data_IF_336288354364
#
_entry.id   IF_336288354364
#
_cell.length_a   1.000
_cell.length_b   1.000
_cell.length_c   1.000
_cell.angle_alpha   90.00
_cell.angle_beta   90.00
_cell.angle_gamma   90.00
#
_symmetry.space_group_name_H-M   'P 1'
#
loop_
_entity.id
_entity.type
_entity.pdbx_description
1 polymer ?
#
# COMPACT_ATOMS: atom_id res chain seq x y z
N UNK A 1 -0.27 6.51 -3.19
CA UNK A 1 -0.25 5.91 -1.92
C UNK A 1 -0.82 6.16 -0.82
N UNK A 2 -1.15 6.33 -0.27
CA UNK A 2 -1.35 6.59 1.56
C UNK A 2 0.27 6.56 1.71
N UNK A 3 0.67 5.33 2.05
CA UNK A 3 1.82 4.26 2.38
C UNK A 3 3.02 5.77 2.68
N UNK A 4 2.93 6.08 0.85
CA UNK A 4 4.30 7.12 0.23
C UNK A 4 4.43 8.54 0.86
N UNK A 5 2.78 8.98 1.56
CA UNK A 5 2.61 10.08 1.78
C UNK A 5 2.65 9.67 3.16
N UNK A 6 2.46 8.66 3.80
CA UNK A 6 3.31 8.91 5.32
C UNK A 6 4.63 8.30 5.27
N UNK A 7 5.27 7.80 4.55
CA UNK A 7 6.90 7.95 3.97
C UNK A 7 7.39 9.10 3.94
N UNK A 8 6.98 10.08 3.23
CA UNK A 8 7.23 11.50 3.32
C UNK A 8 7.55 12.11 4.58
N UNK A 9 6.17 12.14 5.22
CA UNK A 9 5.95 12.42 6.66
C UNK A 9 7.00 12.43 7.79
N UNK A 10 7.62 11.09 7.80
CA UNK A 10 8.60 10.43 8.34
C UNK A 10 9.54 11.22 8.13
N UNK A 11 10.40 10.92 6.91
CA UNK A 11 11.47 11.49 6.18
C UNK A 11 11.52 13.29 6.42
N UNK A 12 10.86 13.82 6.73
CA UNK A 12 10.14 15.15 6.54
C UNK A 12 10.14 15.63 8.15
N UNK A 13 10.26 14.46 8.84
CA UNK A 13 10.22 14.74 10.68
C UNK A 13 8.84 15.44 11.28
N UNK A 14 7.86 15.42 10.36
CA UNK A 14 6.88 16.05 10.61
C UNK A 14 6.06 15.44 11.51
N UNK A 15 5.55 15.98 12.72
CA UNK A 15 4.82 15.53 14.11
C UNK A 15 3.74 14.10 13.56
N UNK A 16 3.22 13.94 12.51
CA UNK A 16 2.07 13.05 11.87
C UNK A 16 3.26 12.52 11.28
N UNK A 17 4.78 12.21 10.96
CA UNK A 17 5.50 11.41 10.85
C UNK A 17 6.19 10.61 12.07
N UNK A 18 6.67 11.07 13.16
CA UNK A 18 6.86 11.04 14.39
C UNK A 18 5.93 9.72 14.68
N UNK A 19 4.69 10.15 14.62
CA UNK A 19 3.83 9.33 15.70
C UNK A 19 3.40 7.93 14.49
N UNK A 20 3.69 7.99 13.40
CA UNK A 20 3.50 6.80 12.53
C UNK A 20 4.75 6.59 12.07
N UNK A 21 5.58 6.43 12.58
CA UNK A 21 7.17 5.65 12.63
C UNK A 21 6.45 4.81 12.89
N UNK A 22 6.57 4.58 14.10
CA UNK A 22 6.52 3.24 15.20
C UNK A 22 5.22 2.14 14.72
N UNK A 23 4.06 2.48 14.09
CA UNK A 23 3.06 1.24 13.82
C UNK A 23 3.80 1.04 12.70
N UNK A 24 4.55 1.75 11.43
CA UNK A 24 4.73 1.16 10.47
C UNK A 24 6.35 0.32 10.56
N UNK A 25 7.35 0.55 11.30
CA UNK A 25 8.18 -0.49 11.31
C UNK A 25 7.42 -1.78 12.10
N UNK A 26 6.61 -1.83 13.13
CA UNK A 26 6.51 -3.04 13.78
C UNK A 26 5.34 -3.71 12.80
N UNK A 27 4.75 -3.21 11.46
CA UNK A 27 4.09 -3.69 10.88
C UNK A 27 2.18 -3.52 11.20
N UNK A 28 2.27 -2.60 12.45
CA UNK A 28 0.63 -2.44 12.47
C UNK A 28 -0.22 -1.47 11.70
N UNK A 29 -1.26 -0.99 11.79
CA UNK A 29 -1.93 -0.23 10.87
C UNK A 29 -1.74 0.82 11.81
N UNK A 30 -1.83 2.00 11.00
CA UNK A 30 -2.10 3.38 11.96
C UNK A 30 -3.49 3.78 12.30
N UNK A 31 -3.82 3.85 13.54
CA UNK A 31 -5.15 4.66 13.71
C UNK A 31 -5.92 4.80 12.67
N UNK A 32 -7.57 4.52 12.89
CA UNK A 32 -8.31 5.05 12.02
C UNK A 32 -8.81 6.34 12.22
N UNK A 33 -8.84 7.03 13.24
CA UNK A 33 -9.14 8.89 13.11
C UNK A 33 -7.79 9.73 12.92
N UNK A 34 -6.91 8.82 12.82
CA UNK A 34 -5.34 10.05 12.15
C UNK A 34 -5.62 9.36 10.66
N UNK A 35 -5.73 8.13 10.20
CA UNK A 35 -5.56 7.72 8.73
C UNK A 35 -7.07 8.26 7.90
N UNK A 36 -8.14 8.65 8.54
CA UNK A 36 -9.79 9.22 7.96
C UNK A 36 -9.08 10.84 8.00
N UNK A 37 -8.33 11.41 9.01
CA UNK A 37 -8.50 12.45 9.30
C UNK A 37 -7.57 13.14 7.91
N UNK A 38 -6.14 12.63 8.00
CA UNK A 38 -5.22 12.50 6.77
C UNK A 38 -5.69 12.55 5.72
N UNK A 39 -6.29 11.36 4.91
CA UNK A 39 -6.83 10.75 3.50
C UNK A 39 -7.51 11.81 3.31
N UNK A 40 -8.83 12.46 4.18
CA UNK A 40 -9.85 13.43 3.48
C UNK A 40 -9.14 14.69 3.57
N UNK A 41 -7.76 15.46 4.26
CA UNK A 41 -7.03 16.02 3.65
C UNK A 41 -6.82 16.09 2.59
N UNK A 42 -5.84 14.99 2.19
CA UNK A 42 -5.36 14.66 0.89
C UNK A 42 -6.39 14.57 -0.02
N UNK A 43 -7.48 14.13 -0.26
CA UNK A 43 -8.93 14.43 -1.02
C UNK A 43 -9.18 15.55 -1.51
N UNK A 44 -9.33 16.17 -0.21
CA UNK A 44 -9.73 17.88 -0.45
C UNK A 44 -8.79 18.70 -1.45
N UNK A 45 -7.54 18.14 -1.56
CA UNK A 45 -6.45 18.91 -2.75
C UNK A 45 -6.58 18.26 -4.00
N UNK A 46 -7.48 17.31 -4.04
CA UNK A 46 -7.68 17.31 -5.74
C UNK A 46 -9.18 16.88 -5.43
N UNK A 47 -9.60 17.30 -5.04
CA UNK A 47 -11.09 17.47 -5.23
C UNK A 47 -11.92 18.02 -6.68
N UNK A 48 -12.44 17.51 -7.34
CA UNK A 48 -13.14 17.69 -8.85
C UNK A 48 -11.77 16.70 -9.88
N UNK A 49 -11.09 16.18 -9.57
CA UNK A 49 -10.25 15.45 -10.67
C UNK A 49 -10.50 13.99 -10.61
N UNK A 50 -10.00 13.34 -11.19
CA UNK A 50 -10.13 11.54 -10.81
C UNK A 50 -8.79 11.39 -9.56
N UNK A 51 -9.12 10.22 -9.17
CA UNK A 51 -8.26 9.40 -8.19
C UNK A 51 -8.29 8.58 -8.20
N UNK A 52 -6.96 8.09 -7.78
CA UNK A 52 -6.66 6.72 -7.56
C UNK A 52 -6.23 6.43 -6.02
N UNK A 53 -6.94 5.20 -4.77
CA UNK A 53 -6.36 5.09 -3.60
C UNK A 53 -5.87 3.98 -3.55
N UNK A 54 -4.64 4.46 -3.38
CA UNK A 54 -3.88 2.73 -3.33
C UNK A 54 -3.04 2.89 -1.48
N UNK A 55 -3.76 1.62 -1.26
CA UNK A 55 -3.31 1.73 0.43
C UNK A 55 -4.52 1.81 1.17
N UNK A 56 -5.66 2.29 0.93
CA UNK A 56 -6.93 3.35 1.67
C UNK A 56 -7.95 2.75 0.95
N UNK A 57 -9.50 2.63 1.62
CA UNK A 57 -9.20 2.29 3.06
C UNK A 57 -8.79 0.61 3.89
N UNK A 58 -8.31 0.24 4.84
CA UNK A 58 -7.70 -0.73 5.15
C UNK A 58 -8.61 -1.27 6.31
N UNK A 59 -10.00 -0.61 7.06
CA UNK A 59 -10.80 -0.99 7.72
C UNK A 59 -12.35 -0.63 7.52
N UNK A 60 -13.13 -1.21 8.12
CA UNK A 60 -14.43 -1.16 7.64
C UNK A 60 -14.71 0.22 8.13
N UNK A 61 -14.56 1.02 9.50
CA UNK A 61 -14.53 2.14 10.15
C UNK A 61 -14.18 3.24 8.92
N UNK A 62 -12.58 3.17 7.97
CA UNK A 62 -12.18 3.88 7.01
C UNK A 62 -13.22 4.03 5.72
N UNK A 63 -13.62 2.94 5.53
CA UNK A 63 -14.51 2.38 4.36
C UNK A 63 -15.47 3.07 4.47
N UNK A 64 -16.66 3.04 5.25
CA UNK A 64 -17.40 3.96 5.76
C UNK A 64 -17.28 5.02 6.11
N UNK A 65 -16.25 6.03 6.55
CA UNK A 65 -15.82 6.94 6.45
C UNK A 65 -15.52 7.79 5.23
N UNK A 66 -14.98 7.17 4.51
CA UNK A 66 -14.37 7.45 2.81
C UNK A 66 -16.00 7.69 2.24
N UNK A 67 -16.96 6.09 2.41
CA UNK A 67 -17.95 5.91 1.31
C UNK A 67 -18.77 7.84 2.10
N UNK A 68 -19.10 7.93 2.63
CA UNK A 68 -19.93 9.40 3.59
C UNK A 68 -19.49 10.61 3.22
N UNK A 69 -17.74 10.72 2.63
CA UNK A 69 -17.14 12.01 2.21
C UNK A 69 -17.09 12.35 0.63
N UNK A 70 -16.67 11.30 0.07
CA UNK A 70 -16.10 11.21 -1.05
C UNK A 70 -16.37 9.49 -1.43
N UNK A 71 -17.66 8.89 -2.03
CA UNK A 71 -17.67 8.04 -2.62
C UNK A 71 -17.00 7.36 -3.50
N UNK A 72 -16.18 6.21 -3.96
CA UNK A 72 -15.80 5.79 -5.29
C UNK A 72 -16.79 5.50 -5.78
N UNK A 73 -16.59 5.05 -7.36
CA UNK A 73 -17.09 4.48 -8.21
C UNK A 73 -16.74 3.06 -8.29
N UNK A 74 -15.60 2.87 -8.48
CA UNK A 74 -15.20 1.47 -8.04
C UNK A 74 -13.72 1.04 -7.24
N UNK A 75 -13.77 -0.54 -6.97
CA UNK A 75 -13.07 -1.16 -5.99
C UNK A 75 -12.47 -1.98 -6.72
N UNK A 76 -11.08 -1.95 -6.85
CA UNK A 76 -10.47 -3.31 -7.84
C UNK A 76 -9.65 -3.70 -6.93
N UNK A 77 -9.97 -4.95 -6.62
CA UNK A 77 -9.09 -6.27 -5.37
C UNK A 77 -8.06 -6.88 -6.01
N UNK A 78 -7.38 -7.17 -6.11
CA UNK A 78 -6.10 -7.89 -6.42
C UNK A 78 -6.22 -9.18 -5.89
N UNK A 79 -6.60 -10.64 -6.10
CA UNK A 79 -6.48 -11.72 -5.45
C UNK A 79 -5.25 -12.67 -6.23
N UNK A 80 -4.15 -12.45 -5.02
CA UNK A 80 -3.00 -12.88 -5.72
C UNK A 80 -2.33 -14.22 -4.35
N UNK A 81 -1.88 -15.38 -4.57
CA UNK A 81 -1.66 -16.53 -3.72
C UNK A 81 -0.58 -15.87 -2.71
N UNK A 82 -1.06 -16.33 -1.13
CA UNK A 82 0.02 -16.04 -0.55
C UNK A 82 1.23 -16.18 -0.49
N UNK A 83 1.90 -17.39 -1.00
CA UNK A 83 3.23 -17.68 -1.18
C UNK A 83 4.00 -16.61 -2.22
N UNK A 84 3.19 -16.46 -3.33
CA UNK A 84 3.24 -15.54 -3.87
C UNK A 84 3.88 -13.93 -3.56
N UNK A 85 3.03 -13.30 -2.96
CA UNK A 85 3.16 -12.22 -1.77
C UNK A 85 3.91 -12.11 -1.34
N UNK A 86 4.34 -13.01 -0.31
CA UNK A 86 5.63 -13.56 0.52
C UNK A 86 7.35 -13.33 -0.01
N UNK A 87 7.31 -13.78 -1.31
CA UNK A 87 8.48 -14.07 -2.00
C UNK A 87 8.35 -12.81 -3.06
N UNK A 88 7.38 -11.99 -3.76
CA UNK A 88 7.87 -10.39 -4.10
C UNK A 88 8.21 -9.67 -3.10
N UNK A 89 7.82 -9.77 -1.62
CA UNK A 89 8.40 -8.67 -0.65
C UNK A 89 9.53 -9.03 -0.13
N UNK A 90 10.15 -10.16 -0.21
CA UNK A 90 11.53 -10.53 0.70
C UNK A 90 12.58 -10.25 -0.92
N UNK A 91 11.76 -10.21 -2.31
CA UNK A 91 12.52 -9.77 -2.55
C UNK A 91 12.72 -8.67 -3.81
N UNK A 92 12.25 -7.54 -2.83
CA UNK A 92 11.74 -6.30 -3.55
C UNK A 92 12.92 -5.59 -2.76
N UNK A 93 13.39 -4.43 -4.05
CA UNK A 93 14.37 -3.74 -3.66
C UNK A 93 13.76 -2.20 -4.17
N UNK A 94 13.99 -0.88 -3.70
CA UNK A 94 13.67 0.51 -4.11
C UNK A 94 14.17 1.46 -4.14
N UNK A 95 14.02 1.85 -5.34
CA UNK A 95 15.10 3.26 -5.50
C UNK A 95 14.40 4.41 -4.88
N UNK A 96 14.89 4.69 -3.35
CA UNK A 96 13.92 5.85 -2.65
C UNK A 96 13.62 7.45 -3.64
N UNK A 97 14.67 7.88 -4.25
CA UNK A 97 14.30 9.05 -5.05
C UNK A 97 13.26 9.03 -6.20
N UNK A 98 13.14 7.77 -6.61
CA UNK A 98 12.49 7.70 -7.78
C UNK A 98 11.14 6.88 -7.58
N UNK A 99 11.18 6.08 -6.44
CA UNK A 99 10.01 5.15 -6.11
C UNK A 99 9.90 4.33 -7.18
N UNK A 100 11.01 3.66 -8.00
CA UNK A 100 11.24 2.65 -8.64
C UNK A 100 11.68 1.26 -7.94
N UNK A 101 10.95 0.17 -8.13
CA UNK A 101 10.69 -1.16 -7.59
C UNK A 101 11.49 -1.68 -8.53
N UNK A 102 12.07 -2.82 -7.91
CA UNK A 102 12.62 -3.87 -8.34
C UNK A 102 12.55 -4.98 -7.56
N UNK A 103 12.73 -6.17 -8.32
CA UNK A 103 12.44 -7.51 -8.04
C UNK A 103 13.15 -8.62 -8.37
N UNK A 104 13.73 -9.43 -7.16
CA UNK A 104 14.84 -10.08 -7.95
C UNK A 104 14.52 -11.73 -8.05
N UNK A 105 14.41 -11.68 -10.12
CA UNK A 105 14.43 -12.80 -9.92
C UNK A 105 12.58 -12.49 -11.04
N UNK A 106 12.17 -11.84 -10.64
CA UNK A 106 11.07 -11.18 -12.00
C UNK A 106 11.24 -9.60 -13.19
N UNK A 107 12.03 -8.33 -11.95
CA UNK A 107 12.54 -7.55 -12.63
C UNK A 107 13.52 -6.92 -12.05
N UNK A 108 14.89 -8.20 -12.05
CA UNK A 108 16.23 -7.96 -11.31
C UNK A 108 16.49 -6.58 -11.95
N UNK A 109 16.95 -5.54 -11.32
CA UNK A 109 18.07 -4.78 -12.02
C UNK A 109 19.32 -5.23 -12.90
N UNK A 110 20.12 -4.38 -13.50
CA UNK A 110 21.18 -4.81 -14.53
C UNK A 110 22.21 -4.74 -13.41
N UNK A 111 22.73 -4.21 -12.53
CA UNK A 111 23.51 -4.08 -11.48
C UNK A 111 23.10 -4.69 -10.05
N UNK A 112 23.47 -5.89 -9.42
CA UNK A 112 22.73 -6.22 -7.98
C UNK A 112 22.62 -4.80 -7.09
N UNK A 113 21.83 -4.06 -6.24
CA UNK A 113 21.87 -3.41 -5.45
C UNK A 113 22.05 -1.99 -6.07
N UNK A 114 22.10 -1.56 -7.50
CA UNK A 114 21.77 -0.23 -7.95
C UNK A 114 20.53 -0.10 -9.27
N UNK A 115 20.26 1.03 -9.23
CA UNK A 115 19.04 1.57 -9.84
C UNK A 115 19.92 1.79 -11.80
N UNK A 116 18.73 1.26 -12.32
CA UNK A 116 19.38 0.94 -14.05
C UNK A 116 19.68 2.44 -14.53
N UNK A 117 18.79 3.31 -13.97
CA UNK A 117 19.20 4.85 -14.85
C UNK A 117 19.71 5.50 -14.17
N UNK A 118 19.77 5.57 -12.33
CA UNK A 118 20.60 6.51 -11.98
C UNK A 118 22.08 6.45 -11.62
N UNK A 119 22.36 4.88 -11.56
CA UNK A 119 22.82 3.98 -10.78
C UNK A 119 23.63 4.40 -9.21
N UNK A 120 22.64 4.92 -8.73
CA UNK A 120 22.72 4.93 -7.12
C UNK A 120 22.10 3.73 -6.48
N UNK A 121 22.45 3.65 -5.22
CA UNK A 121 22.13 2.81 -4.56
C UNK A 121 20.02 1.98 -4.22
N UNK A 122 19.89 1.20 -4.22
CA UNK A 122 18.98 0.42 -4.07
C UNK A 122 18.68 -0.04 -2.48
N UNK A 123 17.72 0.57 -1.67
CA UNK A 123 17.63 -0.55 -0.63
C UNK A 123 16.39 -1.28 -0.51
N UNK A 124 16.09 -2.05 0.46
CA UNK A 124 15.42 -2.99 0.78
C UNK A 124 14.84 -2.15 2.25
N UNK A 125 13.19 -2.14 2.18
CA UNK A 125 12.26 -1.22 3.56
C UNK A 125 12.58 -2.03 4.51
N UNK A 126 12.66 -1.42 5.78
CA UNK A 126 12.57 -2.20 7.12
C UNK A 126 11.44 -2.89 7.29
N UNK A 127 10.32 -2.82 6.67
CA UNK A 127 9.16 -3.16 6.50
C UNK A 127 8.87 -3.97 5.91
N UNK A 128 9.50 -4.39 4.69
CA UNK A 128 9.68 -5.54 3.76
C UNK A 128 10.14 -7.16 4.07
N UNK A 129 11.00 -6.94 5.77
CA UNK A 129 11.14 -7.48 6.35
C UNK A 129 10.03 -9.20 6.71
N UNK A 130 10.50 -10.53 6.44
CA UNK A 130 9.41 -11.34 6.15
C UNK A 130 9.03 -11.79 7.79
N UNK A 131 8.75 -11.68 9.33
CA UNK A 131 8.71 -11.01 10.63
C UNK A 131 7.39 -9.97 10.52
N UNK A 132 7.77 -8.83 9.98
CA UNK A 132 6.77 -7.68 9.89
C UNK A 132 5.40 -8.23 8.61
N UNK A 133 6.09 -8.72 7.02
CA UNK A 133 5.25 -9.04 5.94
C UNK A 133 4.21 -9.76 6.84
N UNK A 134 4.43 -11.08 7.82
CA UNK A 134 3.96 -11.86 8.42
C UNK A 134 2.62 -11.15 9.00
N UNK A 135 3.16 -10.37 10.16
CA UNK A 135 2.03 -9.38 10.69
C UNK A 135 1.27 -9.07 9.41
N UNK A 136 1.60 -8.25 8.84
CA UNK A 136 0.91 -7.62 7.42
C UNK A 136 -0.38 -8.44 7.31
N UNK A 137 -0.11 -9.44 6.79
CA UNK A 137 -0.89 -10.81 6.16
C UNK A 137 -2.29 -10.91 7.47
N UNK A 138 -1.61 -11.27 8.10
CA UNK A 138 -2.18 -11.36 9.64
C UNK A 138 -3.32 -10.52 9.81
N UNK A 139 -3.00 -9.35 9.96
CA UNK A 139 -3.76 -8.24 10.03
C UNK A 139 -4.63 -8.05 8.65
N UNK A 140 -4.20 -8.59 7.74
CA UNK A 140 -5.16 -8.30 6.62
C UNK A 140 -6.71 -9.37 6.73
N UNK A 141 -6.18 -10.58 7.04
CA UNK A 141 -6.99 -11.59 7.17
C UNK A 141 -7.95 -11.13 8.56
N UNK A 142 -7.67 -10.61 8.99
CA UNK A 142 -8.61 -10.19 10.44
C UNK A 142 -9.17 -8.83 10.43
N UNK A 143 -8.78 -7.70 9.62
CA UNK A 143 -9.06 -6.41 9.54
C UNK A 143 -9.54 -5.65 8.13
N UNK A 144 -8.42 -6.18 7.31
CA UNK A 144 -8.97 -5.68 5.76
C UNK A 144 -9.87 -6.60 5.15
N UNK A 145 -10.03 -8.09 5.39
CA UNK A 145 -10.72 -9.05 4.28
C UNK A 145 -11.97 -8.28 4.35
N UNK A 146 -12.69 -8.03 5.34
CA UNK A 146 -13.93 -7.19 5.80
C UNK A 146 -14.07 -5.84 4.99
N UNK A 147 -13.51 -5.90 4.56
CA UNK A 147 -13.55 -4.30 3.91
C UNK A 147 -14.13 -4.71 2.24
N UNK A 148 -13.85 -6.02 2.28
CA UNK A 148 -14.22 -6.76 0.46
C UNK A 148 -15.33 -6.79 0.46
N UNK A 149 -15.80 -7.51 2.05
CA UNK A 149 -17.31 -7.61 1.67
C UNK A 149 -17.81 -6.42 1.74
N UNK A 150 -17.74 -4.73 2.61
CA UNK A 150 -18.57 -3.94 2.76
C UNK A 150 -18.49 -3.28 1.30
N UNK A 151 -17.78 -3.21 0.22
CA UNK A 151 -17.84 -2.75 -1.18
C UNK A 151 -18.66 -3.44 -1.72
N UNK A 152 -18.17 -4.97 -1.84
CA UNK A 152 -19.02 -5.98 -1.84
C UNK A 152 -20.87 -6.04 -2.20
N UNK A 153 -20.93 -5.68 -0.86
CA UNK A 153 -22.46 -5.64 -1.11
C UNK A 153 -23.48 -3.27 -1.59
N UNK A 154 -22.21 -2.78 -1.69
CA UNK A 154 -22.40 -1.69 -2.54
C UNK A 154 -22.19 -1.68 -4.02
N UNK A 155 -21.84 -3.00 -4.59
CA UNK A 155 -22.21 -3.29 -6.02
C UNK A 155 -20.94 -3.01 -6.80
N UNK A 156 -19.82 -2.41 -6.41
CA UNK A 156 -18.78 -1.91 -6.68
C UNK A 156 -17.37 -2.15 -6.96
N UNK A 157 -17.53 -3.52 -6.66
CA UNK A 157 -15.85 -4.48 -6.64
C UNK A 157 -15.76 -4.77 -7.57
N UNK A 158 -14.43 -4.64 -7.83
CA UNK A 158 -14.03 -6.12 -9.11
C UNK A 158 -13.47 -6.39 -8.60
N UNK A 159 -13.19 -8.11 -8.77
CA UNK A 159 -12.04 -8.98 -8.42
C UNK A 159 -10.99 -9.22 -10.19
N UNK A 160 -9.78 -9.84 -9.43
CA UNK A 160 -9.06 -9.73 -10.56
C UNK A 160 -8.23 -10.55 -9.95
N UNK A 161 -7.98 -11.95 -10.50
CA UNK A 161 -7.23 -13.55 -9.76
C UNK A 161 -6.16 -13.44 -10.94
N UNK A 162 -4.76 -14.00 -10.28
CA UNK A 162 -3.76 -13.75 -10.79
C UNK A 162 -2.09 -14.07 -10.15
N UNK A 163 -1.23 -14.68 -10.53
CA UNK A 163 -0.07 -15.21 -9.67
C UNK A 163 1.36 -14.22 -10.28
N UNK A 164 0.92 -13.44 -11.29
CA UNK A 164 1.85 -12.77 -12.48
C UNK A 164 0.87 -11.16 -12.38
N UNK A 165 1.87 -10.03 -12.83
CA UNK A 165 1.07 -8.86 -13.15
C UNK A 165 0.45 -8.90 -14.49
N UNK A 166 1.20 -9.57 -15.48
CA UNK A 166 1.25 -9.79 -17.02
C UNK A 166 -0.52 -10.77 -17.10
N UNK A 167 -0.69 -11.77 -16.51
CA UNK A 167 -1.99 -12.05 -16.25
C UNK A 167 -3.16 -11.69 -15.19
N UNK A 168 -2.97 -10.63 -14.86
CA UNK A 168 -3.90 -9.48 -14.32
C UNK A 168 -4.20 -8.63 -15.26
N UNK A 169 -3.06 -8.21 -15.66
CA UNK A 169 -3.42 -6.97 -17.00
C UNK A 169 -2.15 -7.31 -18.12
N UNK A 170 -3.00 -8.13 -19.31
CA UNK A 170 -2.22 -8.53 -20.22
C UNK A 170 -2.33 -7.61 -21.22
#
# INVERSE_FOLDING_TARGET
>A
SSGDKLRDHIQKETDLGKDVKNYLSQGKLVPDDLMIKFMTTELKKVHGNSWLLDGFPRTVAQASSLWKVEPADVVLNLVVPFEVIIDRVKNRWVHLPSGRVYNIGFNTPKVMGKDDITGEDLIQRPDDKADVVKKRLDIYDNITRPVIDFYKEKGILTQFEGSTSDEIWP
#
